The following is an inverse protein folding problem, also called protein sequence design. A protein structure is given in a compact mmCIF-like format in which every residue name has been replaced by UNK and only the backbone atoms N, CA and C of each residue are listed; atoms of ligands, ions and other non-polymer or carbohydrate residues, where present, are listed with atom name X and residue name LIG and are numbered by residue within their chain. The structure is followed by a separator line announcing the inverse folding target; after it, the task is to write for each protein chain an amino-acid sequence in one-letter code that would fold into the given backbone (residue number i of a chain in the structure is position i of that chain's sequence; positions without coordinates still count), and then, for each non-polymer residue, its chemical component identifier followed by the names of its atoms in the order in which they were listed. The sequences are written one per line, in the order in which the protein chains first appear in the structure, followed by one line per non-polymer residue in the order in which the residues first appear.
data_IF_138908726250
#
_entry.id   IF_138908726250
#
_cell.length_a   1.000
_cell.length_b   1.000
_cell.length_c   1.000
_cell.angle_alpha   90.00
_cell.angle_beta   90.00
_cell.angle_gamma   90.00
#
_symmetry.space_group_name_H-M   'P 1'
#
loop_
_entity.id
_entity.type
_entity.pdbx_description
1 polymer ?
#
# COMPACT_ATOMS: atom_id res chain seq x y z
N UNK A 1 -18.80 -9.04 3.36
CA UNK A 1 -19.68 -8.48 2.69
C UNK A 1 -20.66 -7.52 3.45
N UNK A 2 -22.03 -8.03 3.62
CA UNK A 2 -22.85 -7.52 4.56
C UNK A 2 -22.65 -6.76 5.38
N UNK A 3 -21.82 -6.64 6.65
CA UNK A 3 -21.30 -5.94 7.55
C UNK A 3 -21.11 -4.31 6.65
N UNK A 4 -19.97 -4.36 5.73
CA UNK A 4 -19.92 -3.28 5.04
C UNK A 4 -20.81 -2.66 4.41
N UNK A 5 -21.94 -2.84 3.56
CA UNK A 5 -23.36 -2.37 2.98
C UNK A 5 -24.18 -1.82 4.30
N UNK A 6 -23.98 -2.06 5.34
CA UNK A 6 -24.47 -1.20 6.81
C UNK A 6 -23.87 0.02 6.37
N UNK A 7 -22.43 0.27 6.13
CA UNK A 7 -22.17 1.52 6.48
C UNK A 7 -21.58 2.65 5.23
N UNK A 8 -21.58 2.20 3.74
CA UNK A 8 -21.83 2.54 2.45
C UNK A 8 -22.44 2.19 1.76
N UNK A 9 -23.45 2.65 0.68
CA UNK A 9 -24.14 1.94 -0.49
C UNK A 9 -23.00 2.10 -1.71
N UNK A 10 -21.59 2.49 -1.46
CA UNK A 10 -21.15 2.37 -2.68
C UNK A 10 -19.81 1.54 -2.71
N UNK A 11 -20.26 0.56 -2.50
CA UNK A 11 -19.20 -1.05 -2.87
C UNK A 11 -19.46 -1.33 -3.94
N UNK A 12 -18.09 -2.05 -4.68
CA UNK A 12 -18.19 -2.91 -5.88
C UNK A 12 -18.37 -3.73 -5.79
N UNK A 13 -18.92 -4.27 -5.82
CA UNK A 13 -19.86 -6.11 -5.74
C UNK A 13 -18.88 -6.98 -6.80
N UNK A 14 -18.69 -6.16 -7.79
CA UNK A 14 -18.36 -7.24 -8.95
C UNK A 14 -16.70 -7.10 -9.26
N UNK A 15 -16.01 -6.15 -7.73
CA UNK A 15 -15.05 -6.56 -8.19
C UNK A 15 -13.73 -7.42 -7.62
N UNK A 16 -13.20 -8.11 -8.72
CA UNK A 16 -12.66 -9.58 -8.20
C UNK A 16 -10.74 -9.14 -7.40
N UNK A 17 -10.55 -9.72 -6.20
CA UNK A 17 -9.25 -9.00 -5.59
C UNK A 17 -8.15 -9.72 -6.52
N UNK A 18 -7.32 -9.40 -6.55
CA UNK A 18 -6.10 -10.27 -6.80
C UNK A 18 -5.87 -11.57 -6.88
N UNK A 19 -5.79 -11.56 -5.35
CA UNK A 19 -6.27 -13.01 -4.51
C UNK A 19 -7.48 -13.64 -3.92
N UNK A 20 -8.24 -14.26 -4.74
CA UNK A 20 -9.12 -14.62 -3.75
C UNK A 20 -9.12 -15.91 -3.11
N UNK A 21 -7.83 -16.53 -2.86
CA UNK A 21 -7.14 -17.47 -2.10
C UNK A 21 -5.96 -16.79 -1.67
N UNK A 22 -5.17 -16.65 0.03
CA UNK A 22 -4.10 -15.53 0.45
C UNK A 22 -3.22 -17.06 -0.04
N UNK A 23 -2.19 -16.54 -0.65
CA UNK A 23 -0.56 -17.54 -0.48
C UNK A 23 -0.18 -17.59 0.86
N UNK A 24 0.49 -18.70 1.21
CA UNK A 24 1.19 -19.03 2.12
C UNK A 24 2.42 -17.72 2.49
N UNK A 25 2.17 -17.28 3.79
CA UNK A 25 3.13 -15.97 3.81
C UNK A 25 4.14 -16.46 5.07
N UNK A 26 5.79 -15.99 5.29
CA UNK A 26 6.32 -16.11 6.17
C UNK A 26 6.27 -15.20 7.21
N UNK A 27 6.05 -15.53 8.75
CA UNK A 27 6.23 -14.44 9.42
C UNK A 27 6.56 -13.36 9.10
N UNK A 28 6.25 -12.02 10.07
CA UNK A 28 7.33 -10.62 9.38
C UNK A 28 7.01 -9.81 8.85
N UNK A 29 7.03 -8.57 8.93
CA UNK A 29 6.64 -7.20 8.18
C UNK A 29 6.97 -7.83 6.52
N UNK A 30 8.17 -8.63 6.19
CA UNK A 30 8.20 -9.18 4.86
C UNK A 30 7.64 -9.95 4.29
N UNK A 31 6.81 -10.43 5.40
CA UNK A 31 6.17 -12.02 4.46
C UNK A 31 4.94 -11.62 4.27
N UNK A 32 4.52 -10.30 3.45
CA UNK A 32 4.07 -9.74 2.76
C UNK A 32 4.08 -9.21 1.32
N UNK A 33 5.34 -9.05 1.18
CA UNK A 33 6.05 -8.22 0.38
C UNK A 33 5.28 -8.76 -0.98
N UNK A 34 5.90 -9.64 -1.15
CA UNK A 34 5.66 -10.40 -2.71
C UNK A 34 3.70 -10.40 -3.28
N UNK A 35 3.19 -10.60 -2.62
CA UNK A 35 1.44 -10.43 -2.61
C UNK A 35 0.97 -9.26 -2.36
N UNK A 36 2.06 -7.54 -1.91
CA UNK A 36 1.31 -6.76 -1.67
C UNK A 36 1.78 -5.80 -3.18
N UNK A 37 3.08 -6.65 -3.34
CA UNK A 37 3.84 -5.72 -4.90
C UNK A 37 2.93 -6.48 -6.17
N UNK A 38 2.71 -7.43 -5.70
CA UNK A 38 1.78 -8.04 -7.11
C UNK A 38 0.30 -7.25 -7.21
N UNK A 39 0.04 -6.84 -6.33
CA UNK A 39 -1.51 -6.57 -5.82
C UNK A 39 -1.24 -5.14 -5.84
N UNK A 40 -0.24 -4.56 -6.10
CA UNK A 40 0.00 -2.68 -6.68
C UNK A 40 0.27 -3.28 -8.04
N UNK A 41 0.93 -3.87 -8.46
CA UNK A 41 1.23 -4.13 -10.14
C UNK A 41 0.11 -4.08 -10.82
N UNK A 42 -1.48 -5.44 -10.34
CA UNK A 42 -2.00 -5.73 -10.89
C UNK A 42 -3.16 -5.06 -10.90
N UNK A 43 -3.25 -3.45 -9.83
CA UNK A 43 -3.90 -2.79 -9.46
C UNK A 43 -3.67 -1.78 -10.77
N UNK A 44 -2.43 -1.57 -10.99
CA UNK A 44 -2.29 -0.23 -11.14
C UNK A 44 -2.11 -0.64 -13.37
N UNK A 45 -1.95 -2.05 -13.30
CA UNK A 45 -2.80 -2.97 -14.84
C UNK A 45 -4.03 -2.66 -14.82
N UNK A 46 -5.09 -3.17 -14.18
CA UNK A 46 -6.24 -3.52 -14.16
C UNK A 46 -6.82 -1.94 -14.46
N UNK A 47 -6.60 -0.54 -13.62
CA UNK A 47 -6.68 0.78 -13.89
C UNK A 47 -5.86 1.44 -14.15
N UNK A 48 -5.45 1.59 -15.25
CA UNK A 48 -4.02 2.42 -16.03
C UNK A 48 -4.00 3.87 -15.27
N UNK A 49 -5.48 5.14 -14.73
CA UNK A 49 -5.65 5.99 -14.42
C UNK A 49 -6.36 5.98 -12.78
N UNK A 50 -6.40 7.12 -12.62
CA UNK A 50 -7.30 7.45 -11.39
C UNK A 50 -7.09 6.70 -9.97
N UNK A 51 -5.86 6.14 -9.55
CA UNK A 51 -6.33 5.40 -8.57
C UNK A 51 -5.88 5.84 -7.24
N UNK A 52 -6.85 5.60 -6.00
CA UNK A 52 -6.12 5.92 -5.09
C UNK A 52 -6.15 4.55 -3.97
N UNK A 53 -4.89 4.28 -3.62
CA UNK A 53 -4.93 3.26 -2.68
C UNK A 53 -4.68 3.52 -1.17
N UNK A 54 -5.73 3.21 -0.84
CA UNK A 54 -5.74 3.40 0.95
C UNK A 54 -5.25 1.93 1.83
N UNK A 55 -4.17 1.83 2.37
CA UNK A 55 -3.28 0.89 3.12
C UNK A 55 -2.69 1.14 4.50
N UNK A 56 -2.22 -0.18 5.04
CA UNK A 56 -1.57 0.13 6.52
C UNK A 56 -0.35 0.75 5.84
N UNK A 57 0.69 0.88 7.29
CA UNK A 57 2.33 0.95 6.79
C UNK A 57 2.99 0.29 6.42
N UNK A 58 2.67 -0.89 7.10
CA UNK A 58 3.67 -2.17 6.67
C UNK A 58 3.77 -2.42 4.87
N UNK A 59 2.16 -2.25 4.44
CA UNK A 59 2.06 -2.48 3.04
C UNK A 59 2.91 -1.48 2.43
N UNK A 60 2.86 -0.26 2.61
CA UNK A 60 3.13 0.64 1.73
C UNK A 60 4.83 0.54 2.23
N UNK A 61 5.08 0.58 3.15
CA UNK A 61 6.73 0.54 3.34
C UNK A 61 7.41 -1.06 2.17
N UNK A 62 6.89 -2.18 2.03
CA UNK A 62 6.93 -2.95 1.08
C UNK A 62 6.86 -2.40 -0.40
N UNK A 63 5.85 -1.92 -0.70
CA UNK A 63 5.78 -1.26 -1.80
C UNK A 63 6.85 0.12 -2.24
N UNK A 64 7.11 0.98 -0.87
CA UNK A 64 8.10 1.45 -1.24
C UNK A 64 9.76 0.70 -1.29
N UNK A 65 9.88 -0.26 -0.41
CA UNK A 65 11.30 -1.10 -1.08
C UNK A 65 11.32 -1.78 -2.17
N UNK A 66 9.66 -1.72 -3.36
CA UNK A 66 9.89 -2.32 -4.60
C UNK A 66 10.35 -1.06 -5.14
N UNK A 67 10.19 -0.22 -5.26
CA UNK A 67 10.07 1.04 -5.69
C UNK A 67 11.90 2.08 -5.91
N UNK A 68 11.98 1.61 -4.55
CA UNK A 68 13.02 2.52 -4.40
C UNK A 68 14.26 1.82 -3.72
N UNK A 69 14.12 0.54 -3.52
CA UNK A 69 14.77 -0.31 -2.66
C UNK A 69 15.32 -0.51 -1.16
N UNK A 70 14.38 0.87 -0.94
CA UNK A 70 14.53 1.26 1.18
C UNK A 70 13.47 1.08 1.65
N UNK A 71 13.63 0.19 1.89
CA UNK A 71 11.99 -0.13 3.42
C UNK A 71 11.74 1.79 4.17
N UNK A 72 10.44 2.04 3.69
CA UNK A 72 9.94 3.46 4.33
C UNK A 72 8.59 3.01 5.34
N UNK A 73 8.53 3.05 6.34
CA UNK A 73 7.63 2.78 7.15
C UNK A 73 6.55 4.42 6.71
N UNK A 74 5.46 4.49 6.59
CA UNK A 74 5.10 6.17 6.76
C UNK A 74 3.62 6.20 7.83
N UNK A 75 3.70 7.73 8.11
CA UNK A 75 2.78 8.06 9.36
C UNK A 75 1.45 7.88 8.38
N UNK A 76 0.41 8.17 9.74
CA UNK A 76 -0.86 7.87 9.82
C UNK A 76 -1.46 8.76 8.70
N UNK A 77 -2.27 8.29 7.90
CA UNK A 77 -2.64 9.54 6.72
C UNK A 77 -1.90 10.07 6.07
N UNK A 78 -0.60 10.10 5.68
CA UNK A 78 0.37 10.46 4.65
C UNK A 78 -0.26 10.16 3.60
N UNK A 79 0.01 10.88 2.56
CA UNK A 79 -0.23 10.67 1.06
C UNK A 79 1.16 10.10 0.07
N UNK A 80 1.37 9.31 -0.63
CA UNK A 80 2.02 9.33 -1.53
C UNK A 80 1.60 9.27 -2.55
N UNK A 81 2.68 9.77 -3.99
CA UNK A 81 2.28 9.42 -5.18
C UNK A 81 3.24 8.70 -6.09
N UNK A 82 3.06 7.71 -6.82
CA UNK A 82 3.31 6.76 -8.01
C UNK A 82 3.01 7.34 -9.23
N UNK A 83 3.90 7.26 -10.22
CA UNK A 83 3.51 7.66 -11.37
C UNK A 83 4.05 6.37 -12.27
N UNK A 84 2.79 6.29 -13.01
CA UNK A 84 3.29 4.84 -13.55
C UNK A 84 4.13 5.22 -15.14
N UNK A 85 5.23 5.18 -15.75
CA UNK A 85 5.97 5.34 -16.77
C UNK A 85 5.71 4.29 -17.82
N UNK A 86 4.46 4.09 -18.36
CA UNK A 86 4.24 3.79 -19.72
C UNK A 86 3.97 2.29 -19.51
N UNK A 87 3.64 2.06 -18.16
CA UNK A 87 3.89 0.62 -18.21
C UNK A 87 4.93 -0.76 -17.85
N UNK A 88 5.51 0.05 -17.99
CA UNK A 88 7.65 -0.67 -18.17
C UNK A 88 8.18 -0.38 -16.66
N UNK A 89 8.18 1.07 -15.85
CA UNK A 89 8.14 1.27 -14.41
C UNK A 89 7.59 1.96 -14.00
N UNK A 90 7.75 2.13 -12.59
CA UNK A 90 7.27 2.92 -11.73
C UNK A 90 7.75 3.96 -11.00
N UNK A 91 7.81 5.35 -10.81
CA UNK A 91 8.17 6.39 -10.61
C UNK A 91 7.64 6.80 -9.12
N UNK A 92 8.70 6.67 -7.86
CA UNK A 92 7.51 7.17 -6.83
C UNK A 92 8.19 8.70 -6.59
N UNK A 93 7.13 10.00 -6.98
CA UNK A 93 7.00 11.17 -6.90
C UNK A 93 7.66 12.11 -5.50
N UNK A 94 6.80 11.53 -4.37
CA UNK A 94 7.15 11.63 -3.16
C UNK A 94 6.12 10.42 -2.07
N UNK A 95 6.69 10.76 -1.21
CA UNK A 95 5.63 9.65 0.15
C UNK A 95 5.99 10.54 1.49
N UNK A 96 4.63 10.07 1.93
CA UNK A 96 4.87 10.81 3.30
C UNK A 96 4.52 12.20 3.42
N UNK A 97 3.72 12.81 2.65
CA UNK A 97 2.86 14.27 2.11
C UNK A 97 2.14 14.36 3.43
N UNK A 98 1.93 15.24 4.51
CA UNK A 98 1.18 15.28 5.41
C UNK A 98 1.15 16.99 5.52
N UNK A 99 0.92 17.67 4.55
CA UNK A 99 0.66 19.20 4.47
C UNK A 99 -0.54 19.19 4.65
N UNK A 100 -1.44 18.62 4.44
CA UNK A 100 -2.73 18.82 4.12
C UNK A 100 -3.37 18.17 5.58
N UNK A 101 -2.48 17.70 6.80
CA UNK A 101 -3.17 17.99 8.26
C UNK A 101 -3.17 18.42 9.09
N UNK A 102 -4.21 18.92 9.64
CA UNK A 102 -3.79 19.77 11.14
C UNK A 102 -3.00 19.57 11.99
N UNK A 103 -2.88 18.37 11.94
CA UNK A 103 -1.64 17.97 13.04
C UNK A 103 -0.43 16.93 12.25
N UNK A 104 0.87 17.38 12.00
CA UNK A 104 2.22 17.18 11.09
C UNK A 104 2.82 16.25 11.90
N UNK A 105 2.79 16.04 13.38
CA UNK A 105 3.65 15.23 14.18
C UNK A 105 2.61 13.68 15.13
N UNK A 106 3.56 12.82 15.60
CA UNK A 106 2.67 12.25 16.51
C UNK A 106 2.36 11.31 14.99
N UNK A 107 2.81 11.10 13.92
CA UNK A 107 2.05 10.47 13.01
C UNK A 107 2.32 8.93 13.04
N UNK A 108 3.13 8.20 14.30
CA UNK A 108 3.94 6.93 13.93
C UNK A 108 4.51 6.41 12.76
N UNK A 109 5.38 7.39 12.20
CA UNK A 109 6.23 7.32 10.86
C UNK A 109 7.51 6.74 11.81
N UNK A 110 7.94 5.92 11.21
CA UNK A 110 9.37 5.06 11.50
C UNK A 110 9.17 3.97 12.65
N UNK A 111 7.62 3.90 13.45
CA UNK A 111 7.87 3.05 14.03
C UNK A 111 8.51 2.04 14.78
N UNK A 112 9.30 1.20 13.42
CA UNK A 112 9.90 0.12 13.07
C UNK A 112 10.86 0.51 11.95
N UNK A 113 11.73 1.00 12.29
CA UNK A 113 13.41 1.46 11.28
C UNK A 113 14.06 0.06 10.66
N UNK A 114 13.48 -0.95 11.37
CA UNK A 114 14.17 -2.02 10.69
C UNK A 114 12.78 -3.19 10.91
N UNK A 115 12.82 -4.10 9.45
CA UNK A 115 11.52 -4.93 9.53
C UNK A 115 11.72 -6.42 10.24
N UNK A 116 10.75 -6.37 10.85
CA UNK A 116 10.94 -8.19 11.99
C UNK A 116 11.27 -8.81 10.26
N UNK A 117 12.32 -9.42 10.63
CA UNK A 117 12.82 -10.60 10.11
C UNK A 117 11.84 -12.00 10.31
N UNK A 118 11.74 -12.85 9.38
CA UNK A 118 10.82 -14.29 9.37
C UNK A 118 11.88 -15.18 10.62
N UNK A 119 11.16 -15.15 11.58
CA UNK A 119 11.49 -16.73 12.17
C UNK A 119 11.77 -17.79 11.35
#
# INVERSE_FOLDING_TARGET
MEKIKEYSTQIDESYKPVFEKLPEEVKGDLGCADRVVKTFKEVALKFPTGNIIVSHGTPLANIHAFLEGHWKYVGQCTIGKVTDMYGQSFRLDYWSDKRHLSQTHDLREDERITPQMPE
#
